data_IF_999393593331
#
_entry.id   IF_999393593331
#
_cell.length_a   1.000
_cell.length_b   1.000
_cell.length_c   1.000
_cell.angle_alpha   90.00
_cell.angle_beta   90.00
_cell.angle_gamma   90.00
#
_symmetry.space_group_name_H-M   'P 1'
#
loop_
_entity.id
_entity.type
_entity.pdbx_description
1 polymer ?
#
# COMPACT_ATOMS: atom_id res chain seq x y z
N UNK A 1 -24.30 -21.11 -49.52
CA UNK A 1 -23.84 -21.29 -48.15
C UNK A 1 -22.52 -21.30 -47.95
N UNK A 2 -21.54 -21.48 -48.51
CA UNK A 2 -20.38 -21.12 -48.60
C UNK A 2 -19.92 -19.55 -47.87
N UNK A 3 -20.15 -18.77 -48.44
CA UNK A 3 -20.50 -16.89 -48.12
C UNK A 3 -20.95 -17.09 -46.61
N UNK A 4 -22.16 -17.46 -46.42
CA UNK A 4 -22.41 -16.98 -45.26
C UNK A 4 -21.48 -17.52 -44.02
N UNK A 5 -20.88 -18.92 -44.21
CA UNK A 5 -20.23 -19.17 -43.26
C UNK A 5 -18.68 -18.81 -43.42
N UNK A 6 -18.50 -18.10 -44.22
CA UNK A 6 -17.05 -17.16 -44.38
C UNK A 6 -17.41 -15.68 -43.58
N UNK A 7 -18.19 -15.28 -43.79
CA UNK A 7 -18.46 -14.08 -43.08
C UNK A 7 -18.84 -14.04 -41.80
N UNK A 8 -19.67 -15.26 -41.26
CA UNK A 8 -19.68 -16.18 -39.76
C UNK A 8 -18.55 -15.80 -39.13
N UNK A 9 -17.30 -16.53 -39.97
CA UNK A 9 -15.88 -16.54 -39.47
C UNK A 9 -14.81 -15.47 -39.34
N UNK A 10 -15.23 -14.36 -40.25
CA UNK A 10 -14.79 -13.51 -40.13
C UNK A 10 -15.65 -11.91 -38.78
N UNK A 11 -16.37 -12.04 -38.77
CA UNK A 11 -17.24 -11.67 -38.08
C UNK A 11 -17.06 -12.08 -36.41
N UNK A 12 -17.08 -13.48 -36.34
CA UNK A 12 -16.80 -13.91 -35.27
C UNK A 12 -14.75 -13.93 -34.46
N UNK A 13 -14.16 -13.79 -35.66
CA UNK A 13 -12.79 -13.74 -35.43
C UNK A 13 -12.57 -12.03 -34.89
N UNK A 14 -13.41 -10.83 -35.71
CA UNK A 14 -13.34 -9.50 -35.23
C UNK A 14 -13.56 -9.59 -34.06
N UNK A 15 -14.99 -9.96 -33.34
CA UNK A 15 -15.58 -10.36 -31.99
C UNK A 15 -14.19 -10.94 -30.59
N UNK A 16 -13.57 -11.49 -31.42
CA UNK A 16 -12.65 -12.30 -30.51
C UNK A 16 -11.71 -11.32 -30.27
N UNK A 17 -10.91 -10.74 -31.33
CA UNK A 17 -9.90 -9.75 -31.21
C UNK A 17 -10.71 -8.12 -30.64
N UNK A 18 -12.00 -7.82 -30.57
CA UNK A 18 -12.51 -6.89 -29.82
C UNK A 18 -12.28 -6.91 -28.08
N UNK A 19 -12.93 -8.44 -27.99
CA UNK A 19 -12.63 -8.62 -26.27
C UNK A 19 -11.80 -8.58 -25.92
N UNK A 20 -10.41 -9.37 -26.66
CA UNK A 20 -9.20 -9.30 -26.31
C UNK A 20 -8.19 -8.19 -26.35
N UNK A 21 -8.84 -7.23 -26.83
CA UNK A 21 -7.60 -5.81 -27.01
C UNK A 21 -8.59 -5.12 -25.42
N UNK A 22 -10.33 -5.19 -25.27
CA UNK A 22 -10.71 -4.58 -24.21
C UNK A 22 -10.01 -4.61 -23.15
N UNK A 23 -9.96 -6.39 -22.92
CA UNK A 23 -9.35 -6.48 -21.93
C UNK A 23 -8.21 -6.27 -21.55
N UNK A 24 -7.54 -6.22 -22.34
CA UNK A 24 -5.57 -6.11 -22.35
C UNK A 24 -5.92 -4.52 -21.81
N UNK A 25 -6.85 -3.35 -22.59
CA UNK A 25 -6.68 -1.99 -22.09
C UNK A 25 -7.83 -2.16 -20.91
N UNK A 26 -8.28 -2.91 -20.18
CA UNK A 26 -8.59 -3.09 -19.11
C UNK A 26 -8.01 -2.81 -17.85
N UNK A 27 -6.78 -3.92 -17.81
CA UNK A 27 -5.78 -4.96 -16.96
C UNK A 27 -5.15 -3.74 -17.33
N UNK A 28 -4.40 -3.10 -18.53
CA UNK A 28 -3.54 -1.95 -18.55
C UNK A 28 -3.87 -0.62 -17.92
N UNK A 29 -5.33 -0.33 -17.76
CA UNK A 29 -5.38 0.79 -16.72
C UNK A 29 -5.74 0.83 -15.69
N UNK A 30 -5.88 -0.11 -15.39
CA UNK A 30 -6.03 -0.99 -13.77
C UNK A 30 -4.72 -0.96 -12.86
N UNK A 31 -3.61 -1.42 -13.42
CA UNK A 31 -2.31 -1.99 -13.27
C UNK A 31 -1.53 -0.70 -13.49
N UNK A 32 -1.90 0.07 -14.37
CA UNK A 32 -1.32 1.69 -14.22
C UNK A 32 -1.99 2.55 -13.06
N UNK A 33 -3.12 2.52 -12.93
CA UNK A 33 -3.69 3.22 -12.02
C UNK A 33 -3.04 2.53 -10.48
N UNK A 34 -2.87 1.33 -9.91
CA UNK A 34 -2.13 0.73 -8.69
C UNK A 34 -1.01 1.11 -8.45
N UNK A 35 -0.04 1.23 -9.90
CA UNK A 35 1.16 1.61 -10.26
C UNK A 35 1.52 3.34 -9.55
N UNK A 36 0.72 4.01 -10.09
CA UNK A 36 0.54 5.48 -9.77
C UNK A 36 0.18 6.05 -8.25
N UNK A 37 -1.24 4.99 -7.55
CA UNK A 37 -1.72 5.16 -6.68
C UNK A 37 -0.64 5.04 -5.47
N UNK A 38 0.40 3.60 -5.67
CA UNK A 38 0.72 3.28 -5.04
C UNK A 38 2.18 3.85 -4.54
N UNK A 39 2.68 4.38 -5.47
CA UNK A 39 3.81 5.39 -6.00
C UNK A 39 4.00 6.56 -5.28
N UNK A 40 2.67 7.02 -5.38
CA UNK A 40 1.94 8.33 -5.12
C UNK A 40 2.10 8.37 -3.48
N UNK A 41 1.41 7.53 -2.71
CA UNK A 41 1.43 6.92 -1.43
C UNK A 41 2.48 6.90 -0.92
N UNK A 42 3.58 6.04 -1.66
CA UNK A 42 5.34 6.08 -1.16
C UNK A 42 5.38 7.31 -0.75
N UNK A 43 5.62 8.20 -1.58
CA UNK A 43 6.34 9.60 -2.10
C UNK A 43 5.96 10.38 -0.62
N UNK A 44 4.56 10.23 -0.29
CA UNK A 44 4.16 10.68 0.70
C UNK A 44 4.27 9.99 2.11
N UNK A 45 4.60 8.82 2.58
CA UNK A 45 5.38 8.48 3.49
C UNK A 45 6.68 8.47 3.44
N UNK A 46 7.25 9.04 2.53
CA UNK A 46 8.78 8.55 2.61
C UNK A 46 9.10 10.56 2.92
N UNK A 47 8.39 11.48 2.16
CA UNK A 47 8.25 12.51 2.51
C UNK A 47 8.09 13.13 3.76
N UNK A 48 7.45 12.54 4.52
CA UNK A 48 6.75 12.70 6.05
C UNK A 48 8.16 11.90 7.03
N UNK A 49 8.49 11.28 6.77
CA UNK A 49 9.61 10.42 7.94
C UNK A 49 10.79 11.02 7.04
N UNK A 50 11.45 11.81 6.46
CA UNK A 50 12.24 11.97 6.14
C UNK A 50 12.88 13.33 7.29
N UNK A 51 11.31 14.45 7.27
CA UNK A 51 11.62 15.34 7.84
C UNK A 51 11.36 14.73 9.12
N UNK A 52 11.60 13.66 10.10
CA UNK A 52 11.03 13.16 11.39
C UNK A 52 12.72 12.82 11.89
N UNK A 53 12.53 12.01 13.20
CA UNK A 53 14.24 11.84 13.79
C UNK A 53 13.85 10.69 14.07
N UNK A 54 14.41 9.62 14.16
CA UNK A 54 14.73 8.43 14.92
C UNK A 54 14.49 8.51 16.08
N UNK A 55 14.99 9.40 17.07
CA UNK A 55 14.28 9.35 18.26
C UNK A 55 13.21 9.79 18.37
N UNK A 56 12.54 10.09 17.56
CA UNK A 56 11.04 10.47 18.21
C UNK A 56 9.80 9.25 17.39
N UNK A 57 10.25 8.16 16.67
CA UNK A 57 9.85 7.08 16.35
C UNK A 57 8.91 6.29 17.35
N UNK A 58 7.99 5.82 17.11
CA UNK A 58 7.65 4.47 18.24
C UNK A 58 6.76 3.50 16.71
N UNK A 59 7.23 2.06 16.96
CA UNK A 59 7.58 1.81 18.09
C UNK A 59 8.84 1.37 18.09
N UNK A 60 10.11 2.02 19.13
CA UNK A 60 11.52 1.47 19.09
C UNK A 60 12.47 0.91 18.20
N UNK A 61 12.55 1.56 17.17
CA UNK A 61 12.92 0.85 16.07
C UNK A 61 14.60 0.08 16.34
N UNK A 62 14.33 -1.60 16.59
CA UNK A 62 15.25 -2.45 16.95
C UNK A 62 15.57 -3.03 15.67
N UNK A 63 16.70 -3.13 15.14
CA UNK A 63 16.95 -4.28 13.72
C UNK A 63 17.07 -5.71 14.62
N UNK A 64 16.29 -7.20 13.61
CA UNK A 64 15.71 -6.91 12.65
C UNK A 64 14.18 -6.89 13.33
N UNK A 65 13.15 -5.37 12.63
CA UNK A 65 12.39 -5.30 12.84
C UNK A 65 11.32 -4.82 12.03
N UNK A 66 10.05 -5.25 11.77
CA UNK A 66 8.74 -4.87 10.89
C UNK A 66 7.84 -4.14 12.01
N UNK A 67 6.61 -3.27 11.25
CA UNK A 67 5.72 -2.86 11.90
C UNK A 67 4.57 -2.36 11.00
N UNK A 68 3.38 -2.95 11.08
CA UNK A 68 2.37 -2.42 10.20
C UNK A 68 2.03 -0.63 10.37
N UNK A 69 2.28 0.02 11.28
CA UNK A 69 1.92 1.08 11.54
C UNK A 69 3.36 2.22 12.54
N UNK A 70 3.53 3.54 11.96
CA UNK A 70 4.54 4.01 12.35
C UNK A 70 4.48 5.54 13.33
N UNK A 71 4.55 5.93 14.10
CA UNK A 71 3.97 6.96 14.67
C UNK A 71 5.67 7.99 14.89
N UNK A 72 5.59 9.26 14.72
CA UNK A 72 6.61 10.41 14.76
C UNK A 72 6.09 11.51 14.70
N UNK A 73 7.54 12.59 15.22
CA UNK A 73 7.20 13.67 15.00
C UNK A 73 8.16 14.27 13.92
N UNK A 74 7.47 15.15 13.29
CA UNK A 74 8.03 16.35 11.89
C UNK A 74 8.70 17.11 12.37
N UNK A 75 10.33 17.95 11.75
CA UNK A 75 11.10 18.72 12.09
C UNK A 75 9.53 19.91 11.44
N UNK A 76 9.58 20.55 11.76
CA UNK A 76 8.57 21.82 11.66
C UNK A 76 9.47 23.31 11.60
N UNK A 77 10.64 23.46 12.01
CA UNK A 77 11.54 24.56 11.66
C UNK A 77 12.44 24.10 12.71
N UNK A 78 13.65 25.29 12.64
CA UNK A 78 14.43 25.92 13.45
C UNK A 78 14.37 26.92 14.40
N UNK A 79 14.67 26.83 15.64
CA UNK A 79 14.35 28.32 16.42
C UNK A 79 15.72 28.56 17.30
N UNK A 80 16.67 29.44 17.21
CA UNK A 80 17.52 29.72 18.18
C UNK A 80 18.40 28.37 18.13
N UNK A 81 18.82 27.82 16.89
CA UNK A 81 19.85 26.82 16.65
C UNK A 81 19.03 25.51 16.66
N UNK A 82 18.12 25.58 17.64
CA UNK A 82 17.30 24.02 18.23
C UNK A 82 16.28 23.79 17.04
N UNK A 83 16.25 22.39 16.48
CA UNK A 83 15.04 21.76 15.74
C UNK A 83 13.90 22.01 16.74
N UNK A 84 12.90 22.90 16.12
CA UNK A 84 10.94 22.57 16.76
C UNK A 84 10.14 21.44 15.76
N UNK A 85 9.95 20.74 16.69
CA UNK A 85 9.30 19.42 16.66
C UNK A 85 7.71 19.78 16.16
N UNK A 86 7.18 19.25 15.53
CA UNK A 86 6.09 19.24 14.81
C UNK A 86 4.70 18.51 16.07
N UNK A 87 3.60 18.15 15.91
CA UNK A 87 2.41 17.73 16.64
C UNK A 87 3.26 16.19 16.20
N UNK A 88 2.40 15.10 16.99
CA UNK A 88 3.00 13.96 16.37
C UNK A 88 1.66 13.17 15.58
N UNK A 89 2.50 12.61 14.48
CA UNK A 89 1.79 12.04 13.67
C UNK A 89 2.17 10.61 13.22
N UNK A 90 0.81 9.44 12.96
CA UNK A 90 1.06 8.25 13.26
C UNK A 90 0.48 7.92 11.72
N UNK A 91 1.51 7.07 10.96
CA UNK A 91 0.98 6.53 9.56
C UNK A 91 0.82 5.04 9.78
N UNK A 92 -0.20 4.50 9.51
CA UNK A 92 -0.77 2.76 9.86
C UNK A 92 -1.36 2.36 8.89
N UNK A 93 -1.90 0.54 8.42
CA UNK A 93 -2.33 -0.08 7.94
C UNK A 93 -3.54 -0.11 8.94
N UNK A 94 -4.73 -0.24 8.34
CA UNK A 94 -6.11 -0.09 9.08
C UNK A 94 -7.03 -1.00 8.28
N UNK A 95 -7.62 -1.96 8.70
CA UNK A 95 -8.99 -2.44 7.93
C UNK A 95 -9.25 -1.35 7.20
N UNK A 96 -10.40 -1.75 6.35
CA UNK A 96 -11.47 -0.79 5.76
C UNK A 96 -12.71 -1.28 6.51
N UNK A 97 -13.58 -0.34 6.66
CA UNK A 97 -14.59 -0.23 7.49
C UNK A 97 -15.64 -1.22 6.93
N UNK A 98 -15.54 -1.14 5.21
CA UNK A 98 -16.64 -1.89 4.44
C UNK A 98 -16.06 -3.58 4.73
N UNK A 99 -14.87 -4.05 5.25
CA UNK A 99 -14.32 -4.54 4.80
C UNK A 99 -13.37 -5.38 6.44
N UNK A 100 -13.74 -5.70 7.38
CA UNK A 100 -13.21 -5.47 8.93
C UNK A 100 -12.11 -6.93 8.86
N UNK A 101 -11.48 -7.55 9.54
CA UNK A 101 -11.03 -8.10 9.89
C UNK A 101 -11.68 -9.47 10.98
N UNK A 102 -12.41 -10.19 9.66
CA UNK A 102 -13.25 -11.57 10.34
C UNK A 102 -12.67 -12.74 9.13
N UNK A 103 -12.00 -12.33 7.81
CA UNK A 103 -11.92 -13.51 7.42
C UNK A 103 -12.96 -13.83 6.51
N UNK A 104 -13.47 -12.24 5.95
CA UNK A 104 -14.87 -12.65 4.97
C UNK A 104 -14.71 -11.54 4.34
N UNK A 105 -15.42 -11.54 3.01
CA UNK A 105 -15.18 -10.57 1.92
C UNK A 105 -16.49 -9.72 2.02
N UNK A 106 -16.58 -8.91 2.80
CA UNK A 106 -17.67 -8.32 3.49
C UNK A 106 -18.30 -6.98 2.03
N UNK A 107 -17.40 -6.45 1.51
CA UNK A 107 -17.94 -5.81 0.52
C UNK A 107 -18.36 -6.25 -1.02
N UNK A 108 -17.55 -7.30 -0.91
CA UNK A 108 -17.75 -8.05 -2.37
C UNK A 108 -16.95 -7.98 -3.41
N UNK A 109 -15.85 -7.36 -3.38
CA UNK A 109 -15.05 -7.07 -3.96
C UNK A 109 -14.07 -8.45 -4.91
N UNK A 110 -14.12 -9.59 -4.13
CA UNK A 110 -13.60 -10.84 -4.10
C UNK A 110 -12.03 -10.82 -3.18
N UNK A 111 -12.08 -9.28 -2.30
CA UNK A 111 -10.55 -9.88 -1.50
C UNK A 111 -11.04 -9.85 -0.13
N UNK A 112 -10.13 -10.63 0.60
CA UNK A 112 -10.80 -10.48 2.44
C UNK A 112 -10.10 -9.80 3.18
N UNK A 113 -10.59 -8.98 4.11
CA UNK A 113 -9.89 -8.28 5.53
C UNK A 113 -8.82 -7.13 4.71
N UNK A 114 -9.24 -6.54 3.30
CA UNK A 114 -8.67 -5.41 2.88
C UNK A 114 -8.24 -3.98 3.55
N UNK A 115 -6.84 -3.42 3.84
CA UNK A 115 -7.00 -2.52 4.48
C UNK A 115 -6.76 -1.17 3.64
N UNK A 116 -6.39 0.13 4.54
CA UNK A 116 -6.05 1.00 3.93
C UNK A 116 -4.70 1.96 4.84
N UNK A 117 -4.16 2.66 3.69
CA UNK A 117 -3.14 3.56 4.57
C UNK A 117 -3.80 4.88 5.13
N UNK A 118 -3.81 4.99 6.32
CA UNK A 118 -4.11 6.39 6.98
C UNK A 118 -3.47 7.06 7.64
N UNK A 119 -3.53 8.42 7.41
CA UNK A 119 -2.37 8.91 8.15
C UNK A 119 -3.18 10.07 8.73
N UNK A 120 -2.33 9.97 10.11
CA UNK A 120 -2.93 11.08 11.14
C UNK A 120 -2.18 11.59 11.75
N UNK A 121 -2.68 13.37 11.79
CA UNK A 121 -2.03 14.24 12.38
C UNK A 121 -2.48 14.68 13.60
N UNK A 122 -1.43 14.99 14.98
CA UNK A 122 -1.97 15.46 16.26
C UNK A 122 -2.33 14.50 17.18
N UNK A 123 -2.03 13.24 16.76
CA UNK A 123 -2.17 12.03 17.40
C UNK A 123 -2.46 12.14 18.88
N UNK A 124 -3.94 12.01 19.43
CA UNK A 124 -4.49 11.92 20.68
C UNK A 124 -4.20 13.84 21.25
N UNK A 125 -4.51 14.65 20.48
CA UNK A 125 -4.05 15.86 20.36
C UNK A 125 -5.78 16.39 20.26
N UNK A 126 -5.69 17.58 20.38
CA UNK A 126 -7.19 18.42 20.42
C UNK A 126 -7.41 18.66 18.97
N UNK A 127 -6.25 18.26 17.83
CA UNK A 127 -6.36 18.87 16.48
C UNK A 127 -6.53 17.70 16.18
N UNK A 128 -6.57 16.49 15.93
CA UNK A 128 -6.46 15.38 15.54
C UNK A 128 -7.32 15.17 14.75
N UNK A 129 -6.64 14.94 13.69
CA UNK A 129 -7.18 14.54 11.58
C UNK A 129 -6.85 13.15 11.13
N UNK A 130 -7.68 12.29 10.62
CA UNK A 130 -7.35 11.38 10.02
C UNK A 130 -7.22 11.40 8.36
N UNK A 131 -6.41 11.07 7.74
CA UNK A 131 -6.69 11.00 6.36
C UNK A 131 -6.22 9.86 5.40
N UNK A 132 -7.66 9.53 4.49
CA UNK A 132 -6.87 7.91 3.61
C UNK A 132 -5.94 8.20 2.32
N UNK A 133 -5.00 7.74 2.96
CA UNK A 133 -4.21 7.79 1.59
C UNK A 133 -3.95 6.79 0.48
N UNK A 134 -4.51 5.63 0.77
CA UNK A 134 -5.08 4.97 -0.64
C UNK A 134 -5.38 3.65 0.54
N UNK A 135 -6.50 3.10 -0.51
CA UNK A 135 -7.45 2.29 0.06
C UNK A 135 -6.94 0.84 -1.18
N UNK A 136 -7.32 -0.47 -0.67
CA UNK A 136 -7.69 -1.51 -1.21
C UNK A 136 -5.86 -2.47 -1.14
N UNK A 137 -5.18 -1.55 0.09
CA UNK A 137 -3.97 -2.18 0.38
C UNK A 137 -4.55 -3.94 0.91
N UNK A 138 -3.37 -4.69 0.50
CA UNK A 138 -3.74 -6.06 0.90
C UNK A 138 -3.42 -6.44 2.51
N UNK A 139 -3.98 -7.36 3.12
CA UNK A 139 -4.29 -7.63 4.38
C UNK A 139 -2.62 -7.70 4.62
N UNK A 140 -1.70 -9.00 3.76
CA UNK A 140 -0.68 -9.15 3.84
C UNK A 140 0.28 -8.54 2.54
N UNK A 141 1.30 -8.43 3.21
CA UNK A 141 2.36 -8.24 1.66
C UNK A 141 2.39 -9.80 0.51
N UNK A 142 2.60 -9.36 -0.40
CA UNK A 142 2.60 -10.00 -1.47
C UNK A 142 3.67 -11.15 -1.49
N UNK A 143 3.36 -12.46 -1.43
CA UNK A 143 3.62 -13.44 -1.02
C UNK A 143 3.89 -14.16 0.11
N UNK A 144 3.17 -13.41 1.30
CA UNK A 144 3.28 -13.58 2.59
C UNK A 144 2.21 -14.33 3.20
N UNK A 145 1.51 -15.47 3.61
CA UNK A 145 0.44 -15.47 4.28
C UNK A 145 0.60 -15.61 5.85
N UNK A 146 -0.49 -15.76 6.70
CA UNK A 146 -0.67 -16.10 7.68
C UNK A 146 -0.06 -17.11 8.76
N UNK A 147 0.93 -17.78 8.30
CA UNK A 147 1.09 -19.04 8.41
C UNK A 147 2.56 -19.37 9.57
N UNK A 148 3.12 -18.18 10.14
CA UNK A 148 5.03 -18.34 10.77
C UNK A 148 5.73 -18.35 9.89
N UNK A 149 5.61 -18.44 8.92
CA UNK A 149 6.57 -18.73 7.80
C UNK A 149 7.19 -17.37 7.24
N UNK A 150 8.28 -17.29 7.04
CA UNK A 150 8.96 -16.31 6.33
C UNK A 150 8.83 -16.64 4.97
N UNK A 151 7.86 -15.97 4.31
CA UNK A 151 7.96 -17.05 2.43
C UNK A 151 8.66 -15.91 1.24
N UNK A 152 8.82 -14.29 1.82
CA UNK A 152 9.78 -14.05 0.87
C UNK A 152 11.29 -13.75 1.02
N UNK A 153 12.11 -14.32 2.09
CA UNK A 153 13.23 -14.94 2.81
C UNK A 153 13.66 -13.51 3.23
N UNK A 154 12.95 -12.54 3.80
CA UNK A 154 13.43 -11.47 4.25
C UNK A 154 13.56 -11.37 6.12
N UNK A 155 14.04 -12.47 6.84
CA UNK A 155 13.84 -12.90 8.10
C UNK A 155 13.06 -12.28 9.48
N UNK A 156 11.78 -11.77 8.22
CA UNK A 156 10.77 -11.27 8.85
C UNK A 156 9.47 -12.21 8.75
N UNK A 157 8.09 -12.29 9.47
CA UNK A 157 6.68 -13.25 9.26
C UNK A 157 5.44 -12.56 9.29
N UNK A 158 4.68 -13.02 8.47
CA UNK A 158 3.26 -12.14 8.15
C UNK A 158 3.28 -10.64 8.23
N UNK A 159 4.31 -10.02 7.52
CA UNK A 159 4.24 -8.96 7.08
C UNK A 159 3.01 -8.28 6.24
N UNK A 160 2.05 -7.43 7.19
CA UNK A 160 0.97 -6.79 6.49
C UNK A 160 1.54 -6.03 5.20
N UNK A 161 0.68 -5.67 4.77
CA UNK A 161 0.42 -5.16 2.70
C UNK A 161 0.86 -3.82 2.81
N UNK A 162 0.81 -2.90 4.32
CA UNK A 162 1.85 -1.83 4.41
C UNK A 162 2.83 -2.53 5.69
N UNK A 163 4.26 -1.91 4.95
CA UNK A 163 5.39 -2.25 6.58
C UNK A 163 6.23 -1.37 6.56
N UNK A 164 7.14 -1.53 7.79
CA UNK A 164 7.89 -0.27 8.08
C UNK A 164 9.15 -1.86 8.33
N UNK A 165 9.54 -1.76 7.68
CA UNK A 165 10.95 -2.99 8.10
C UNK A 165 12.28 -1.71 8.57
N UNK A 166 12.99 -2.06 9.08
CA UNK A 166 13.83 -1.28 9.99
C UNK A 166 14.87 -2.30 10.04
N UNK A 167 16.36 -1.68 9.20
CA UNK A 167 18.01 -2.23 9.20
C UNK A 167 18.16 -1.52 10.16
N UNK A 168 18.35 -0.92 11.17
CA UNK A 168 19.09 0.15 11.79
C UNK A 168 19.87 1.39 11.77
N UNK A 169 19.58 1.50 10.00
CA UNK A 169 19.98 2.78 9.77
C UNK A 169 19.19 3.47 8.77
N UNK A 170 18.11 2.58 8.17
CA UNK A 170 17.17 3.45 7.26
C UNK A 170 15.61 2.32 7.94
N UNK A 171 14.86 2.75 7.12
CA UNK A 171 13.27 2.27 7.15
C UNK A 171 13.03 2.01 5.45
N UNK A 172 12.98 0.45 5.35
CA UNK A 172 12.13 0.27 4.04
C UNK A 172 10.68 0.30 4.45
N UNK A 173 10.02 1.03 3.27
CA UNK A 173 8.31 1.42 3.05
C UNK A 173 7.61 0.10 2.07
N UNK A 174 7.27 -0.81 2.49
CA UNK A 174 6.66 -1.25 1.59
C UNK A 174 5.34 -1.41 1.63
N UNK A 175 4.71 -1.40 0.47
CA UNK A 175 3.06 -1.22 0.14
C UNK A 175 2.39 -2.53 -0.82
N UNK A 176 1.28 -3.05 -0.82
CA UNK A 176 1.11 -4.16 -1.52
C UNK A 176 -0.10 -3.87 -1.18
N UNK A 177 -0.39 -3.10 -2.94
CA UNK A 177 -1.94 -2.94 -3.28
C UNK A 177 -2.38 -3.89 -4.22
N UNK A 178 -4.07 -4.07 -4.28
CA UNK A 178 -4.95 -5.15 -4.61
C UNK A 178 -5.89 -4.75 -5.46
N UNK A 179 -6.31 -4.88 -6.45
CA UNK A 179 -7.77 -4.36 -7.37
C UNK A 179 -8.09 -5.49 -8.32
N UNK A 180 -9.41 -5.18 -8.81
CA UNK A 180 -10.09 -6.53 -9.79
C UNK A 180 -10.23 -5.13 -10.82
N UNK A 181 -10.04 -5.46 -12.22
CA UNK A 181 -10.37 -5.07 -13.56
C UNK A 181 -12.00 -5.08 -13.50
N UNK A 182 -12.07 -4.78 -14.62
CA UNK A 182 -13.58 -4.73 -15.17
C UNK A 182 -13.80 -6.02 -15.45
N UNK A 183 -13.28 -7.07 -16.15
CA UNK A 183 -13.49 -8.40 -16.56
C UNK A 183 -13.22 -9.61 -14.98
N UNK A 184 -12.84 -9.11 -14.08
CA UNK A 184 -12.69 -9.98 -12.85
C UNK A 184 -10.94 -10.25 -12.51
N UNK A 185 -10.21 -9.74 -13.47
CA UNK A 185 -9.16 -10.14 -13.54
C UNK A 185 -8.32 -9.93 -12.07
N UNK A 186 -8.03 -9.92 -11.13
CA UNK A 186 -6.82 -9.83 -10.15
C UNK A 186 -5.83 -9.28 -10.26
N UNK A 187 -5.46 -8.09 -9.71
CA UNK A 187 -4.08 -7.26 -10.00
C UNK A 187 -3.86 -6.82 -8.50
N UNK A 188 -2.24 -7.37 -8.92
CA UNK A 188 -1.56 -6.94 -6.58
C UNK A 188 -0.33 -6.39 -7.31
N UNK A 189 0.31 -5.29 -6.67
CA UNK A 189 1.43 -3.82 -6.92
C UNK A 189 1.90 -4.09 -5.42
N UNK A 190 3.05 -4.57 -5.66
CA UNK A 190 4.10 -4.09 -4.57
C UNK A 190 5.03 -2.93 -5.05
N UNK A 191 5.67 -1.98 -4.02
CA UNK A 191 6.04 -0.71 -4.70
C UNK A 191 7.20 -0.63 -2.58
N UNK A 192 8.36 -0.27 -2.66
CA UNK A 192 8.96 -0.28 -1.82
C UNK A 192 10.08 0.44 -2.08
N UNK A 193 10.15 1.81 -0.71
CA UNK A 193 11.36 2.74 -0.91
C UNK A 193 11.70 2.94 0.52
N UNK A 194 13.41 2.84 0.33
CA UNK A 194 14.26 3.06 1.39
C UNK A 194 14.20 4.60 2.18
N UNK A 195 14.24 4.92 2.70
CA UNK A 195 14.03 5.95 3.50
C UNK A 195 15.15 6.50 4.49
N UNK A 196 15.87 6.76 4.13
CA UNK A 196 16.63 7.47 5.20
C UNK A 196 16.69 8.81 6.44
N UNK A 197 16.70 9.02 7.91
CA UNK A 197 16.59 10.21 8.50
C UNK A 197 17.96 11.04 8.23
N UNK A 198 17.04 12.24 8.41
CA UNK A 198 18.00 13.35 7.96
C UNK A 198 18.36 14.09 9.15
N UNK A 199 17.61 13.79 10.41
CA UNK A 199 17.89 14.35 11.77
C UNK A 199 18.30 12.81 12.35
N UNK A 200 19.90 12.41 13.03
CA UNK A 200 20.25 11.43 13.42
C UNK A 200 19.98 11.87 15.14
#
# INVERSE_FOLDING_TARGET
MIVITLLGAVIGSILAVMRTSTRAIGVGTTDARLESLASQTLDQIASRLRSSQRATMTPTLSAPFSSSQITFQPSVGILNGVTVWGPVERIAFEYAPSDPNDGVDNDGDGFVDQGRVVWVQDVGGANERSVVWADGVSEYLHGETLDTTDENGNGLVDEHGLCFDFDGTSVMVRLTLQARDASGVTLTRTVQERVFFRNR
#
